data_IF_753897890468
#
_entry.id   IF_753897890468
#
_cell.length_a   1.000
_cell.length_b   1.000
_cell.length_c   1.000
_cell.angle_alpha   90.00
_cell.angle_beta   90.00
_cell.angle_gamma   90.00
#
_symmetry.space_group_name_H-M   'P 1'
#
loop_
_entity.id
_entity.type
_entity.pdbx_description
1 polymer ?
#
# COMPACT_ATOMS: atom_id res chain seq x y z
N UNK A 1 11.89 13.27 2.58
CA UNK A 1 12.83 13.06 1.52
C UNK A 1 12.35 13.36 0.09
N UNK A 2 12.43 14.67 -0.72
CA UNK A 2 11.28 14.90 -2.01
C UNK A 2 12.26 14.01 -2.94
N UNK A 3 13.42 14.20 -3.34
CA UNK A 3 14.28 13.47 -4.41
C UNK A 3 14.23 12.08 -4.12
N UNK A 4 13.59 11.50 -3.22
CA UNK A 4 13.75 9.79 -3.65
C UNK A 4 12.00 9.33 -3.59
N UNK A 5 11.99 8.96 -5.30
CA UNK A 5 10.98 7.93 -5.51
C UNK A 5 10.19 7.13 -4.35
N UNK A 6 8.84 7.10 -4.07
CA UNK A 6 8.44 6.12 -3.12
C UNK A 6 7.19 5.47 -3.29
N UNK A 7 7.46 4.00 -3.79
CA UNK A 7 6.12 3.23 -3.71
C UNK A 7 5.50 2.60 -2.55
N UNK A 8 4.49 3.13 -2.27
CA UNK A 8 3.33 2.73 -1.15
C UNK A 8 2.81 1.49 -1.92
N UNK A 9 2.92 0.63 -0.68
CA UNK A 9 2.23 -0.98 -1.23
C UNK A 9 0.98 -1.20 -0.08
N UNK A 10 -0.29 -1.05 -0.57
CA UNK A 10 -1.24 -1.02 -0.08
C UNK A 10 -2.19 -2.01 -0.45
N UNK A 11 -3.33 -2.63 0.69
CA UNK A 11 -4.61 -3.18 0.51
C UNK A 11 -5.74 -2.59 0.22
N UNK A 12 -6.27 -3.20 -0.54
CA UNK A 12 -8.16 -2.47 -0.59
C UNK A 12 -8.41 -2.11 0.48
N UNK A 13 -8.75 -3.33 1.58
CA UNK A 13 -9.07 -3.15 2.88
C UNK A 13 -8.12 -1.70 3.94
N UNK A 14 -6.99 -1.65 3.73
CA UNK A 14 -6.19 -0.65 4.53
C UNK A 14 -6.27 0.71 4.01
N UNK A 15 -6.31 0.83 2.42
CA UNK A 15 -6.92 2.42 1.76
C UNK A 15 -8.35 2.37 2.48
N UNK A 16 -8.70 1.82 2.42
CA UNK A 16 -10.60 1.98 2.85
C UNK A 16 -10.98 2.69 4.27
N UNK A 17 -10.05 1.57 5.08
CA UNK A 17 -9.63 2.48 6.58
C UNK A 17 -9.16 3.46 6.84
N UNK A 18 -8.36 4.60 5.69
CA UNK A 18 -7.49 5.16 5.79
C UNK A 18 -7.78 6.29 4.55
N UNK A 19 -8.98 6.49 4.21
CA UNK A 19 -9.49 7.28 2.99
C UNK A 19 -9.02 8.81 3.08
N UNK A 20 -8.94 8.79 4.25
CA UNK A 20 -8.28 10.41 4.48
C UNK A 20 -6.56 10.72 3.98
N UNK A 21 -6.43 10.20 3.77
CA UNK A 21 -4.61 9.87 3.48
C UNK A 21 -4.79 10.36 2.07
N UNK A 22 -5.85 9.77 0.90
CA UNK A 22 -6.06 10.16 -0.41
C UNK A 22 -6.16 11.58 -0.29
N UNK A 23 -6.61 12.28 0.41
CA UNK A 23 -7.44 13.82 0.21
C UNK A 23 -5.82 14.69 0.50
N UNK A 24 -5.08 14.56 1.64
CA UNK A 24 -4.36 14.80 2.07
C UNK A 24 -2.94 14.53 0.64
N UNK A 25 -2.51 13.28 -0.02
CA UNK A 25 -2.34 13.62 -1.38
C UNK A 25 -2.50 14.40 -2.30
N UNK A 26 -3.78 14.06 -2.49
CA UNK A 26 -4.35 15.22 -3.78
C UNK A 26 -3.77 16.61 -3.48
N UNK A 27 -3.83 17.31 -2.08
CA UNK A 27 -3.70 18.54 -1.73
C UNK A 27 -2.00 18.80 -1.71
N UNK A 28 -1.65 17.78 -1.72
CA UNK A 28 0.01 18.32 -1.43
C UNK A 28 0.68 17.65 -2.65
N UNK A 29 0.34 17.23 -3.86
CA UNK A 29 0.64 16.22 -4.72
C UNK A 29 2.19 15.90 -5.05
N UNK A 30 2.78 15.25 -3.95
CA UNK A 30 4.22 14.87 -3.88
C UNK A 30 4.27 14.01 -5.91
N UNK A 31 4.82 14.94 -6.03
CA UNK A 31 5.49 14.10 -7.42
C UNK A 31 6.05 12.79 -7.65
N UNK A 32 7.04 12.73 -6.07
CA UNK A 32 7.66 11.33 -6.04
C UNK A 32 6.84 10.16 -5.76
N UNK A 33 5.47 9.90 -5.53
CA UNK A 33 4.70 8.89 -4.88
C UNK A 33 3.81 8.02 -5.90
N UNK A 34 4.06 7.08 -5.86
CA UNK A 34 3.23 5.99 -6.68
C UNK A 34 2.75 5.09 -5.41
N UNK A 35 1.01 4.73 -5.65
CA UNK A 35 0.39 4.42 -4.72
C UNK A 35 -0.04 2.82 -5.48
N UNK A 36 0.33 1.19 -4.94
CA UNK A 36 -0.21 0.69 -5.82
C UNK A 36 -1.02 -0.41 -4.70
N UNK A 37 -2.35 -0.57 -5.14
CA UNK A 37 -3.23 -0.92 -4.13
C UNK A 37 -3.89 -2.52 -5.23
N UNK A 38 -3.25 -3.76 -4.35
CA UNK A 38 -3.89 -4.68 -4.35
C UNK A 38 -5.26 -5.03 -4.27
N UNK A 39 -6.23 -5.39 -4.64
CA UNK A 39 -7.45 -5.60 -4.21
C UNK A 39 -8.10 -6.98 -4.33
N UNK A 40 -7.80 -7.55 -3.27
CA UNK A 40 -8.89 -8.68 -3.37
C UNK A 40 -10.14 -8.76 -2.84
N UNK A 41 -10.94 -8.18 -2.49
CA UNK A 41 -12.59 -7.70 -2.21
C UNK A 41 -12.53 -8.26 -1.13
N UNK A 42 -11.40 -8.53 0.44
CA UNK A 42 -11.89 -8.32 1.04
C UNK A 42 -10.27 -8.47 2.33
N UNK A 43 -11.23 -8.38 3.74
CA UNK A 43 -10.65 -7.86 4.74
C UNK A 43 -9.49 -9.29 5.20
N UNK A 44 -8.59 -9.52 4.52
CA UNK A 44 -8.00 -11.20 4.56
C UNK A 44 -7.22 -11.47 5.75
N UNK A 45 -7.54 -10.40 6.48
CA UNK A 45 -5.97 -10.67 7.49
C UNK A 45 -7.35 -10.69 8.94
N UNK A 46 -8.30 -10.15 8.90
CA UNK A 46 -9.14 -9.99 10.32
C UNK A 46 -10.36 -10.78 9.85
N UNK A 47 -10.25 -11.76 9.17
CA UNK A 47 -11.83 -13.15 9.08
C UNK A 47 -12.21 -12.85 7.75
N UNK A 48 -12.04 -12.25 6.32
CA UNK A 48 -11.97 -12.23 5.25
C UNK A 48 -13.43 -11.63 4.98
N UNK A 49 -13.82 -10.93 5.97
CA UNK A 49 -14.84 -10.55 5.16
C UNK A 49 -14.68 -8.92 3.89
N UNK A 50 -16.15 -9.45 2.94
CA UNK A 50 -16.14 -8.61 1.54
C UNK A 50 -15.97 -7.47 2.38
N UNK A 51 -14.83 -6.54 1.56
CA UNK A 51 -14.35 -5.17 2.18
C UNK A 51 -15.45 -4.33 1.00
N UNK A 52 -15.77 -2.62 1.10
CA UNK A 52 -16.97 -2.19 0.07
C UNK A 52 -16.22 -2.09 -1.73
N UNK A 53 -14.79 -2.38 -1.90
CA UNK A 53 -14.46 -2.57 -2.94
C UNK A 53 -14.93 -3.95 -3.93
N UNK A 54 -15.50 -4.93 -2.92
CA UNK A 54 -16.08 -5.69 -3.62
C UNK A 54 -17.49 -5.89 -4.26
N UNK A 55 -17.77 -4.42 -4.06
CA UNK A 55 -18.79 -4.34 -4.38
C UNK A 55 -19.77 -2.61 -4.75
N UNK A 56 -19.54 -1.25 -3.44
CA UNK A 56 -20.07 0.05 -4.48
C UNK A 56 -18.81 1.15 -4.35
N UNK A 57 -17.50 0.04 -3.74
CA UNK A 57 -16.37 1.20 -3.35
C UNK A 57 -15.34 1.13 -5.00
N UNK A 58 -15.28 2.53 -5.55
CA UNK A 58 -14.34 2.49 -6.69
C UNK A 58 -13.05 3.18 -5.87
N UNK A 59 -11.76 1.91 -5.88
CA UNK A 59 -11.22 3.46 -4.95
C UNK A 59 -10.29 4.22 -6.24
N UNK A 60 -9.77 3.86 -7.52
CA UNK A 60 -9.62 4.74 -8.57
C UNK A 60 -11.00 5.94 -8.62
N UNK A 61 -11.77 5.58 -9.03
CA UNK A 61 -12.89 7.32 -8.72
C UNK A 61 -12.71 7.97 -8.13
N UNK A 62 -12.27 7.27 -6.19
CA UNK A 62 -12.37 7.63 -5.12
C UNK A 62 -11.36 8.76 -5.14
N UNK A 63 -9.77 7.48 -5.42
CA UNK A 63 -8.57 8.21 -5.77
C UNK A 63 -8.71 9.89 -6.66
N UNK A 64 -9.21 9.98 -7.74
CA UNK A 64 -9.66 11.32 -8.51
C UNK A 64 -10.28 12.23 -7.47
N UNK A 65 -11.52 11.64 -7.64
CA UNK A 65 -12.71 12.36 -6.56
C UNK A 65 -11.22 13.16 -5.40
N UNK A 66 -10.61 12.79 -4.60
CA UNK A 66 -9.53 13.06 -3.96
C UNK A 66 -8.43 14.56 -4.24
N UNK A 67 -8.05 14.18 -5.95
CA UNK A 67 -7.45 15.52 -6.35
C UNK A 67 -6.17 14.72 -6.92
N UNK A 68 -6.10 13.09 -7.00
CA UNK A 68 -5.11 12.23 -7.81
C UNK A 68 -5.40 11.93 -8.98
N UNK A 69 -5.59 12.82 -9.67
CA UNK A 69 -5.75 12.83 -11.42
C UNK A 69 -5.49 11.33 -11.64
N UNK A 70 -3.78 11.16 -11.98
CA UNK A 70 -3.21 9.98 -11.95
C UNK A 70 -3.63 8.60 -11.86
N UNK A 71 -5.00 8.55 -11.54
CA UNK A 71 -5.35 6.90 -10.61
C UNK A 71 -5.97 6.45 -11.76
N UNK A 72 -5.49 4.97 -11.91
CA UNK A 72 -5.64 3.73 -13.22
C UNK A 72 -5.80 2.34 -12.30
N UNK A 73 -7.11 1.80 -12.70
CA UNK A 73 -7.43 0.21 -12.68
C UNK A 73 -6.24 -0.52 -13.64
N UNK A 74 -5.70 -1.04 -13.18
CA UNK A 74 -4.45 -1.79 -14.01
C UNK A 74 -5.47 -3.00 -14.74
N UNK A 75 -5.16 -3.26 -16.03
CA UNK A 75 -5.81 -4.39 -16.85
C UNK A 75 -4.93 -5.42 -16.55
N UNK A 76 -4.27 -5.75 -17.18
CA UNK A 76 -3.18 -6.68 -17.10
C UNK A 76 -1.64 -6.77 -16.51
N UNK A 77 -0.81 -7.42 -16.58
CA UNK A 77 0.67 -7.55 -16.10
C UNK A 77 1.36 -6.02 -17.04
N UNK A 78 1.05 -6.29 -18.21
CA UNK A 78 1.92 -5.45 -19.53
C UNK A 78 1.88 -3.96 -19.14
N UNK A 79 -0.10 -3.76 -18.69
CA UNK A 79 -0.32 -2.72 -18.30
C UNK A 79 0.32 -1.62 -16.82
N UNK A 80 0.35 -2.74 -16.32
CA UNK A 80 1.02 -2.91 -15.01
C UNK A 80 2.37 -2.43 -15.17
N UNK A 81 3.69 -2.96 -15.84
CA UNK A 81 4.49 -2.21 -15.78
C UNK A 81 4.70 -1.36 -17.13
N UNK A 82 3.82 -0.99 -17.96
CA UNK A 82 3.76 0.20 -18.38
C UNK A 82 3.70 1.73 -17.51
N UNK A 83 2.81 1.17 -16.90
CA UNK A 83 2.45 2.47 -15.34
C UNK A 83 3.47 2.95 -14.88
N UNK A 84 3.85 1.33 -14.64
CA UNK A 84 5.16 1.46 -13.14
C UNK A 84 6.51 1.96 -13.87
N UNK A 85 6.72 1.94 -14.95
CA UNK A 85 7.37 2.26 -15.72
C UNK A 85 8.20 3.97 -15.73
N UNK A 86 7.03 4.42 -15.95
CA UNK A 86 6.77 6.17 -16.05
C UNK A 86 6.13 6.81 -14.48
N UNK A 87 5.86 6.07 -13.74
CA UNK A 87 5.24 5.96 -11.99
C UNK A 87 5.71 7.67 -11.97
N UNK A 88 7.06 8.60 -11.85
CA UNK A 88 7.20 9.62 -11.64
C UNK A 88 7.29 10.87 -12.69
N UNK A 89 7.05 10.47 -14.03
CA UNK A 89 7.43 11.42 -15.15
C UNK A 89 5.99 12.19 -15.25
N UNK A 90 4.96 11.95 -14.54
CA UNK A 90 3.47 12.95 -14.81
C UNK A 90 3.48 13.76 -14.03
N UNK A 91 4.54 14.06 -12.78
CA UNK A 91 4.60 15.51 -12.22
C UNK A 91 3.79 15.42 -10.95
N UNK A 92 3.19 14.18 -10.56
CA UNK A 92 2.20 14.34 -9.45
C UNK A 92 2.24 13.18 -8.92
N UNK A 93 0.85 12.61 -7.84
CA UNK A 93 0.84 11.33 -7.46
C UNK A 93 0.39 10.64 -7.91
N UNK A 94 0.61 9.01 -7.95
CA UNK A 94 0.07 8.45 -9.32
C UNK A 94 -0.30 7.09 -7.95
N UNK A 95 -1.68 6.32 -8.25
CA UNK A 95 -2.41 5.50 -7.85
C UNK A 95 -3.00 4.24 -8.66
N UNK A 96 -1.90 3.26 -9.04
CA UNK A 96 -2.44 2.11 -9.66
C UNK A 96 -2.70 0.74 -8.61
N UNK A 97 -4.41 0.50 -9.07
CA UNK A 97 -5.06 -0.29 -8.43
C UNK A 97 -5.33 -1.71 -9.31
N UNK A 98 -5.02 -2.70 -8.85
CA UNK A 98 -4.80 -4.35 -9.63
C UNK A 98 -5.69 -4.79 -8.90
N UNK A 99 -6.85 -5.43 -9.63
CA UNK A 99 -7.36 -6.86 -9.04
C UNK A 99 -7.02 -7.72 -8.98
N UNK A 100 -6.43 -9.07 -7.51
CA UNK A 100 -5.65 -10.08 -7.33
C UNK A 100 -6.71 -10.99 -6.96
N UNK A 101 -6.32 -12.40 -7.09
CA UNK A 101 -6.88 -12.98 -6.42
C UNK A 101 -6.54 -13.27 -4.61
N UNK A 102 -7.75 -14.22 -4.16
CA UNK A 102 -7.66 -14.25 -2.93
C UNK A 102 -6.61 -14.96 -1.67
N UNK A 103 -5.79 -15.72 -2.49
CA UNK A 103 -4.82 -16.41 -1.74
C UNK A 103 -3.71 -15.60 -0.29
N UNK A 104 -3.84 -16.66 0.66
CA UNK A 104 -3.35 -16.10 1.38
C UNK A 104 -1.76 -15.87 0.95
N UNK A 105 -1.41 -14.55 1.60
CA UNK A 105 0.46 -14.22 1.39
C UNK A 105 1.08 -15.30 2.32
N UNK A 106 2.25 -16.06 1.22
CA UNK A 106 2.91 -17.06 1.68
C UNK A 106 3.72 -16.82 3.12
N UNK A 107 3.84 -15.60 3.71
CA UNK A 107 4.59 -15.31 4.84
C UNK A 107 3.98 -14.42 5.35
N UNK A 108 3.45 -14.73 6.87
CA UNK A 108 3.00 -14.07 7.70
C UNK A 108 4.02 -13.18 8.49
N UNK A 109 4.28 -12.08 9.39
CA UNK A 109 4.81 -11.62 10.59
C UNK A 109 5.05 -12.75 11.33
N UNK A 110 6.59 -12.44 11.80
CA UNK A 110 6.69 -13.46 12.62
C UNK A 110 5.85 -12.80 14.75
N UNK A 111 5.01 -13.63 14.48
CA UNK A 111 4.36 -13.01 15.55
C UNK A 111 5.19 -13.32 17.49
N UNK A 112 6.60 -13.22 17.48
CA UNK A 112 7.24 -13.49 18.70
C UNK A 112 7.30 -12.14 19.59
N UNK A 113 6.78 -12.43 20.50
CA UNK A 113 6.67 -10.50 21.39
C UNK A 113 8.21 -10.34 21.27
N UNK A 114 8.82 -11.25 21.89
CA UNK A 114 10.50 -11.60 22.52
C UNK A 114 11.46 -10.72 20.90
N UNK A 115 11.06 -11.32 19.99
CA UNK A 115 11.45 -11.17 18.55
C UNK A 115 11.60 -9.81 18.27
N UNK A 116 10.17 -8.92 18.13
CA UNK A 116 9.57 -7.99 17.87
C UNK A 116 10.27 -6.95 18.94
N UNK A 117 10.35 -6.94 20.17
CA UNK A 117 11.45 -6.13 21.27
C UNK A 117 12.19 -6.66 20.74
N UNK A 118 13.50 -7.21 20.54
CA UNK A 118 14.32 -7.29 20.52
C UNK A 118 15.06 -6.57 18.96
N UNK A 119 14.44 -6.74 18.43
CA UNK A 119 14.17 -5.78 16.73
C UNK A 119 13.82 -4.43 17.02
N UNK A 120 13.57 -3.75 17.60
CA UNK A 120 12.67 -2.39 18.42
C UNK A 120 14.02 -2.34 18.91
N UNK A 121 14.15 -2.66 20.06
CA UNK A 121 15.41 -2.08 20.81
C UNK A 121 17.11 -1.71 20.14
N UNK A 122 17.30 -2.88 19.21
CA UNK A 122 18.33 -2.79 18.32
C UNK A 122 17.81 -1.41 17.47
N UNK A 123 17.07 -1.59 16.51
CA UNK A 123 16.51 -0.51 15.78
C UNK A 123 16.81 0.98 16.46
N UNK A 124 16.21 0.88 17.69
CA UNK A 124 16.64 2.56 18.62
C UNK A 124 17.88 2.68 19.03
N UNK A 125 18.66 1.66 19.03
CA UNK A 125 20.06 1.68 19.70
C UNK A 125 20.28 1.74 20.81
N UNK A 126 19.07 0.47 21.82
CA UNK A 126 18.94 0.16 23.15
C UNK A 126 19.53 -1.17 23.22
N UNK A 127 19.13 -1.83 22.29
CA UNK A 127 19.69 -3.30 22.19
C UNK A 127 20.48 -4.00 23.10
N UNK A 128 20.42 -4.68 24.04
CA UNK A 128 21.34 -5.15 25.09
C UNK A 128 21.26 -6.80 24.23
N UNK A 129 22.98 -7.17 24.08
CA UNK A 129 23.28 -8.44 23.20
C UNK A 129 22.24 -9.30 24.29
N UNK A 130 21.21 -10.31 23.73
CA UNK A 130 20.42 -11.45 24.21
C UNK A 130 21.14 -12.92 23.50
N UNK A 131 20.97 -13.71 24.31
CA UNK A 131 20.89 -15.41 24.03
C UNK A 131 20.09 -16.03 22.81
N UNK A 132 18.97 -15.07 22.73
CA UNK A 132 17.99 -15.31 21.81
C UNK A 132 18.43 -14.43 20.21
N UNK A 133 19.86 -14.08 20.21
CA UNK A 133 20.21 -13.22 18.73
C UNK A 133 20.70 -14.35 17.85
N UNK A 134 20.60 -16.08 18.53
CA UNK A 134 20.89 -16.90 17.11
C UNK A 134 19.89 -17.63 16.82
#
# INVERSE_FOLDING_TARGET
>A
QPERGVIALEGDGSILMALGCLATIGMVKPRNLTIVIMDNGIYQITGRQKAATASSADIVAIARGAGIANSHWVRDEKHFEELVSRRFDDGGPVLLAAKIDDKPGIAQTVRDPPLIRNRFMRGIGSGRASTLDA
#
